data_IF_125591737001
#
_entry.id   IF_125591737001
#
_cell.length_a   1.000
_cell.length_b   1.000
_cell.length_c   1.000
_cell.angle_alpha   90.00
_cell.angle_beta   90.00
_cell.angle_gamma   90.00
#
_symmetry.space_group_name_H-M   'P 1'
#
loop_
_entity.id
_entity.type
_entity.pdbx_description
1 polymer ?
#
# COMPACT_ATOMS: atom_id res chain seq x y z
N UNK A 1 15.86 -8.72 7.73
CA UNK A 1 15.18 -9.67 7.94
C UNK A 1 13.87 -8.92 7.80
N UNK A 2 13.05 -8.80 7.07
CA UNK A 2 11.44 -8.21 6.83
C UNK A 2 10.67 -8.59 7.47
N UNK A 3 9.61 -7.73 8.43
CA UNK A 3 9.44 -8.03 9.20
C UNK A 3 7.19 -8.14 8.94
N UNK A 4 7.21 -9.61 8.68
CA UNK A 4 6.24 -9.50 8.54
C UNK A 4 4.54 -9.02 9.40
N UNK A 5 3.54 -8.85 8.99
CA UNK A 5 2.25 -8.35 9.94
C UNK A 5 1.23 -9.00 9.88
N UNK A 6 0.59 -9.29 10.71
CA UNK A 6 -0.52 -10.34 11.11
C UNK A 6 -1.08 -9.49 11.55
N UNK A 7 -2.79 -9.15 10.85
CA UNK A 7 -3.45 -8.38 11.14
C UNK A 7 -5.13 -9.53 10.80
N UNK A 8 -5.99 -9.34 11.47
CA UNK A 8 -7.00 -10.28 11.37
C UNK A 8 -6.24 -11.67 10.50
N UNK A 9 -5.54 -12.12 10.98
CA UNK A 9 -5.59 -13.54 10.60
C UNK A 9 -4.54 -13.55 9.00
N UNK A 10 -4.61 -12.08 8.61
CA UNK A 10 -3.78 -11.93 7.70
C UNK A 10 -2.36 -11.94 7.69
N UNK A 11 -1.51 -13.06 7.35
CA UNK A 11 -0.37 -12.74 7.48
C UNK A 11 0.38 -12.19 6.08
N UNK A 12 0.56 -10.44 6.30
CA UNK A 12 1.40 -9.94 5.04
C UNK A 12 2.91 -9.93 4.66
N UNK A 13 3.23 -10.67 4.27
CA UNK A 13 4.82 -10.64 3.47
C UNK A 13 5.24 -9.33 2.79
N UNK A 14 6.32 -8.89 3.21
CA UNK A 14 7.04 -7.71 2.35
C UNK A 14 8.12 -8.36 1.29
N UNK A 15 6.71 -9.03 0.47
CA UNK A 15 7.49 -9.33 -0.91
C UNK A 15 7.76 -8.19 -1.48
N UNK A 16 8.67 -8.49 -2.68
CA UNK A 16 8.83 -7.74 -3.97
C UNK A 16 7.96 -6.80 -4.91
N UNK A 17 7.21 -7.32 -4.68
CA UNK A 17 5.34 -7.09 -5.03
C UNK A 17 4.35 -6.06 -4.14
N UNK A 18 4.41 -6.70 -2.92
CA UNK A 18 3.73 -5.69 -1.78
C UNK A 18 4.41 -4.46 -1.52
N UNK A 19 6.27 -4.47 -1.37
CA UNK A 19 6.86 -3.22 -1.08
C UNK A 19 6.95 -2.38 -2.60
N UNK A 20 6.76 -2.82 -3.50
CA UNK A 20 6.97 -1.81 -4.65
C UNK A 20 5.48 -1.31 -4.68
N UNK A 21 4.09 -1.87 -4.56
CA UNK A 21 2.97 -1.17 -4.36
C UNK A 21 3.12 0.05 -3.19
N UNK A 22 3.53 -0.38 -1.92
CA UNK A 22 3.29 0.52 -1.18
C UNK A 22 4.69 1.62 -1.10
N UNK A 23 5.56 1.47 -2.21
CA UNK A 23 6.84 2.34 -2.28
C UNK A 23 6.05 3.49 -3.22
N UNK A 24 5.55 3.01 -4.43
CA UNK A 24 4.44 3.21 -4.98
C UNK A 24 3.15 4.71 -4.96
N UNK A 25 2.72 4.13 -3.74
CA UNK A 25 2.10 4.45 -2.90
C UNK A 25 2.20 6.26 -1.99
N UNK A 26 3.34 5.42 -1.40
CA UNK A 26 4.15 6.66 -0.31
C UNK A 26 4.67 7.57 -1.27
N UNK A 27 5.20 7.71 -2.61
CA UNK A 27 5.63 8.67 -3.32
C UNK A 27 4.75 9.03 -4.30
N UNK A 28 3.91 9.02 -3.97
CA UNK A 28 2.19 9.35 -4.93
C UNK A 28 2.71 9.45 -6.17
N UNK A 29 3.49 8.38 -7.08
CA UNK A 29 3.27 8.54 -8.49
C UNK A 29 2.39 8.85 -9.44
N UNK A 30 1.60 9.60 -8.84
CA UNK A 30 0.30 10.36 -9.65
C UNK A 30 0.97 10.69 -10.60
N UNK A 31 1.51 10.66 -11.75
CA UNK A 31 2.33 11.43 -12.83
C UNK A 31 1.19 11.44 -13.97
N UNK A 32 0.55 10.34 -13.95
CA UNK A 32 -0.53 10.05 -15.31
C UNK A 32 -1.91 10.54 -15.18
N UNK A 33 -2.44 10.94 -14.02
CA UNK A 33 -4.07 10.93 -14.01
C UNK A 33 -4.17 9.91 -13.72
N UNK A 34 -3.84 8.68 -13.42
CA UNK A 34 -4.55 7.33 -12.89
C UNK A 34 -3.39 6.97 -11.56
N UNK A 35 -4.25 7.21 -10.80
CA UNK A 35 -4.21 7.30 -9.17
C UNK A 35 -3.37 5.38 -9.05
N UNK A 36 -3.91 4.61 -10.29
CA UNK A 36 -3.33 3.23 -10.54
C UNK A 36 -2.67 3.01 -11.33
N UNK A 37 -1.51 2.56 -11.57
CA UNK A 37 -0.51 2.20 -12.40
C UNK A 37 -1.78 0.46 -12.90
N UNK A 38 -1.91 0.42 -14.07
CA UNK A 38 -2.86 -0.54 -14.39
C UNK A 38 -1.84 -2.10 -13.37
N UNK A 39 -0.62 -1.85 -13.45
CA UNK A 39 0.06 -3.28 -13.02
C UNK A 39 -0.15 -3.66 -11.86
N UNK A 40 -0.67 -2.54 -10.66
CA UNK A 40 -1.44 -3.27 -9.87
C UNK A 40 -2.42 -4.11 -9.26
N UNK A 41 -1.91 -5.42 -9.20
CA UNK A 41 -2.30 -6.68 -8.66
C UNK A 41 -3.59 -6.26 -8.09
N UNK A 42 -4.70 -6.39 -7.90
CA UNK A 42 -6.25 -6.19 -7.54
C UNK A 42 -5.85 -7.26 -6.44
N UNK A 43 -5.83 -7.86 -6.36
CA UNK A 43 -5.49 -9.10 -4.91
C UNK A 43 -4.46 -8.44 -4.26
N UNK A 44 -3.80 -8.14 -4.68
CA UNK A 44 -2.01 -7.13 -3.52
C UNK A 44 -3.03 -6.20 -2.94
N UNK A 45 -3.64 -5.40 -3.29
CA UNK A 45 -4.46 -4.23 -2.59
C UNK A 45 -5.87 -4.76 -1.45
N UNK A 46 -6.47 -5.92 -2.37
CA UNK A 46 -7.19 -6.33 -1.31
C UNK A 46 -6.39 -6.92 0.47
N UNK A 47 -5.27 -7.41 -0.02
CA UNK A 47 -4.98 -8.32 1.04
C UNK A 47 -4.67 -7.03 2.08
N UNK A 48 -3.94 -5.77 0.99
CA UNK A 48 -3.21 -4.71 2.41
C UNK A 48 -4.35 -4.26 3.00
N UNK A 49 -5.48 -3.96 2.01
CA UNK A 49 -6.87 -3.62 3.04
C UNK A 49 -7.79 -4.44 4.05
N UNK A 50 -7.83 -5.82 3.57
CA UNK A 50 -8.02 -6.53 4.73
C UNK A 50 -7.06 -6.65 5.97
N UNK A 51 -5.88 -6.81 5.27
CA UNK A 51 -5.01 -6.39 6.82
C UNK A 51 -4.95 -4.91 7.55
N UNK A 52 -5.40 -4.39 6.95
CA UNK A 52 -5.62 -2.52 7.69
C UNK A 52 -4.70 -1.78 7.46
N UNK A 53 -3.82 -2.55 6.17
CA UNK A 53 -2.66 -1.62 6.06
C UNK A 53 -2.83 -0.17 5.70
N UNK A 54 -4.59 -0.36 4.74
CA UNK A 54 -4.43 0.39 3.59
C UNK A 54 -5.73 0.75 3.75
N UNK A 55 -6.92 2.16 3.75
CA UNK A 55 -8.27 2.53 3.53
C UNK A 55 -8.01 2.87 2.13
N UNK A 56 -9.75 2.90 1.82
CA UNK A 56 -10.00 3.68 0.41
C UNK A 56 -10.71 5.02 1.18
N UNK A 57 -10.21 6.18 0.78
CA UNK A 57 -10.83 7.28 1.26
C UNK A 57 -11.95 8.34 -0.25
N UNK A 58 -12.36 7.39 -0.60
CA UNK A 58 -13.91 7.14 -2.06
C UNK A 58 -13.12 7.85 -3.13
N UNK A 59 -13.70 8.15 -3.95
CA UNK A 59 -13.34 7.69 -5.40
C UNK A 59 -12.89 9.39 -5.92
N UNK A 60 -12.17 9.33 -6.77
CA UNK A 60 -11.73 10.60 -7.75
C UNK A 60 -12.24 10.75 -9.05
N UNK A 61 -13.19 11.50 -9.43
CA UNK A 61 -13.66 11.72 -10.69
C UNK A 61 -12.32 11.42 -11.81
N UNK A 62 -12.88 10.47 -12.94
CA UNK A 62 -11.75 10.08 -13.55
C UNK A 62 -9.86 9.26 -13.58
N UNK A 63 -10.18 9.07 -11.66
CA UNK A 63 -9.18 8.18 -11.55
C UNK A 63 -9.22 7.31 -10.29
N UNK A 64 -10.67 7.10 -10.50
CA UNK A 64 -11.35 5.54 -9.59
C UNK A 64 -11.05 5.86 -7.77
N UNK A 65 -10.99 4.35 -7.10
CA UNK A 65 -11.12 4.68 -6.07
C UNK A 65 -9.77 4.83 -5.42
N UNK A 66 -9.33 5.62 -4.46
CA UNK A 66 -8.29 6.04 -3.89
C UNK A 66 -7.85 5.55 -2.40
N UNK A 67 -6.63 4.92 -2.99
CA UNK A 67 -6.28 4.13 -1.29
C UNK A 67 -5.23 5.04 -0.71
N UNK A 68 -5.28 5.11 1.10
CA UNK A 68 -4.29 5.84 1.75
C UNK A 68 -3.70 4.85 2.35
N UNK A 69 -2.39 4.66 3.35
CA UNK A 69 -2.12 4.28 4.63
C UNK A 69 -2.73 4.73 5.72
N UNK A 70 -2.99 3.23 6.13
CA UNK A 70 -4.00 3.58 7.72
C UNK A 70 -2.24 4.17 8.64
N UNK A 71 -2.24 4.60 9.55
CA UNK A 71 -1.54 4.51 10.30
C UNK A 71 -0.72 3.36 11.14
N UNK A 72 -1.03 2.80 10.60
CA UNK A 72 -0.30 0.88 11.30
C UNK A 72 0.18 0.72 9.87
N UNK A 73 -0.36 0.72 8.83
CA UNK A 73 0.46 0.68 7.95
C UNK A 73 1.58 1.24 6.87
N UNK A 74 1.73 2.49 7.41
CA UNK A 74 2.75 3.46 7.31
C UNK A 74 3.77 3.13 8.79
N UNK A 75 3.20 2.79 9.29
CA UNK A 75 4.55 2.52 10.61
C UNK A 75 5.00 1.29 10.19
N UNK A 76 3.90 0.22 9.59
CA UNK A 76 4.79 -1.21 9.10
C UNK A 76 5.57 -0.73 7.86
N UNK A 77 5.05 -0.40 6.94
CA UNK A 77 5.97 0.17 5.80
C UNK A 77 7.12 0.40 6.15
N UNK A 78 7.17 1.81 6.84
CA UNK A 78 8.73 2.36 7.19
C UNK A 78 9.63 1.82 8.16
N UNK A 79 9.18 0.70 8.80
CA UNK A 79 9.96 -0.54 9.75
C UNK A 79 10.89 -1.31 8.67
N UNK A 80 9.85 -1.07 7.79
CA UNK A 80 10.81 -2.58 6.59
C UNK A 80 11.72 -1.21 5.76
N UNK A 81 11.38 0.14 5.24
CA UNK A 81 12.12 1.10 4.53
C UNK A 81 12.29 2.17 5.25
N UNK A 82 13.25 2.03 6.54
CA UNK A 82 14.01 3.21 7.27
C UNK A 82 14.20 3.88 6.79
N UNK A 83 15.11 3.68 5.17
CA UNK A 83 15.31 5.16 4.31
C UNK A 83 14.85 6.07 4.13
N UNK A 84 13.17 5.68 4.19
CA UNK A 84 12.28 6.77 3.84
C UNK A 84 11.76 7.61 4.58
N UNK A 85 12.21 7.28 5.82
CA UNK A 85 11.64 8.27 7.39
C UNK A 85 12.54 9.27 7.79
N UNK A 86 13.17 9.44 6.62
CA UNK A 86 14.17 10.91 6.41
C UNK A 86 13.91 11.88 5.89
#
# INVERSE_FOLDING_TARGET
>A
MAKSIVADDIKIKPTVNVMAFCDDMFERKSACGKNYPSHWKVKTRERLEAAGLIESKGQSPGEGAVYYFTEVGLAWYLSIRPERNR
#
